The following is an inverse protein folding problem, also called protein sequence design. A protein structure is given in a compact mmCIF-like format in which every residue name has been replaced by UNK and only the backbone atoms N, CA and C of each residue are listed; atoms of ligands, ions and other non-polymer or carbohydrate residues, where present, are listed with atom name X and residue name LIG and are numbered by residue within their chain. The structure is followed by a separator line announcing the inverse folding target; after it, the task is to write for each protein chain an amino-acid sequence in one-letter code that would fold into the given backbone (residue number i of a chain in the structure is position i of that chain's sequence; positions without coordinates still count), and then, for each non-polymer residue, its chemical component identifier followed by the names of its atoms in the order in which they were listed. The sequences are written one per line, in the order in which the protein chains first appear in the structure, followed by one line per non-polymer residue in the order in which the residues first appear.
data_IF_365932142432
#
_entry.id   IF_365932142432
#
_cell.length_a   1.000
_cell.length_b   1.000
_cell.length_c   1.000
_cell.angle_alpha   90.00
_cell.angle_beta   90.00
_cell.angle_gamma   90.00
#
_symmetry.space_group_name_H-M   'P 1'
#
loop_
_entity.id
_entity.type
_entity.pdbx_description
1 polymer ?
#
# COMPACT_ATOMS: atom_id res chain seq x y z
N UNK A 1 6.27 -7.67 23.41
CA UNK A 1 5.00 -7.93 22.93
C UNK A 1 5.47 -7.52 21.17
N UNK A 2 5.52 -7.89 19.89
CA UNK A 2 5.63 -7.74 18.70
C UNK A 2 4.66 -6.90 18.25
N UNK A 3 4.04 -5.84 17.61
CA UNK A 3 3.54 -5.39 16.91
C UNK A 3 3.67 -5.39 15.66
N UNK A 4 2.88 -5.10 14.46
CA UNK A 4 3.63 -5.82 13.35
C UNK A 4 2.19 -4.31 12.72
N UNK A 5 2.51 -3.30 11.67
CA UNK A 5 1.92 -2.23 10.92
C UNK A 5 1.73 -2.92 9.63
N UNK A 6 0.50 -3.03 9.00
CA UNK A 6 -0.19 -3.52 8.21
C UNK A 6 -0.24 -2.25 7.05
N UNK A 7 -0.32 -2.34 6.16
CA UNK A 7 -1.08 -0.90 5.60
C UNK A 7 -1.37 -1.34 3.96
N UNK A 8 -3.06 -1.57 3.87
CA UNK A 8 -3.95 -1.60 2.14
C UNK A 8 -3.40 -0.85 1.27
N UNK A 9 -3.06 -1.18 0.15
CA UNK A 9 -3.29 -0.59 -1.04
C UNK A 9 -4.90 0.16 -1.28
N UNK A 10 -4.53 1.51 -2.79
CA UNK A 10 -5.58 2.05 -2.73
C UNK A 10 -5.09 3.23 -3.74
N UNK A 11 -4.05 3.42 -4.17
CA UNK A 11 -3.96 4.61 -5.15
C UNK A 11 -4.02 5.79 -4.01
N UNK A 12 -4.44 7.17 -4.79
CA UNK A 12 -4.83 8.04 -4.28
C UNK A 12 -5.68 7.74 -2.70
N UNK A 13 -6.55 6.84 -2.59
CA UNK A 13 -7.25 6.50 -1.12
C UNK A 13 -6.20 6.64 -0.26
N UNK A 14 -5.04 6.16 -0.08
CA UNK A 14 -3.58 6.00 0.28
C UNK A 14 -3.33 7.36 0.72
N UNK A 15 -4.06 8.66 1.19
CA UNK A 15 -3.81 9.87 1.99
C UNK A 15 -4.06 9.26 2.86
N UNK A 16 -5.68 8.81 2.96
CA UNK A 16 -5.60 8.86 4.69
C UNK A 16 -4.60 8.27 5.43
N UNK A 17 -4.45 6.99 5.02
CA UNK A 17 -2.73 5.97 5.24
C UNK A 17 -2.20 7.12 5.82
N UNK A 18 -1.65 8.23 4.72
CA UNK A 18 -0.19 8.87 4.72
C UNK A 18 -1.22 9.80 6.08
N UNK A 19 -2.16 10.51 6.44
CA UNK A 19 -2.58 11.06 7.34
C UNK A 19 -2.34 10.44 9.04
N UNK A 20 -2.62 9.40 8.57
CA UNK A 20 -2.65 8.11 9.82
C UNK A 20 -1.52 8.17 10.37
N UNK A 21 -0.20 7.45 9.65
CA UNK A 21 1.04 7.95 9.21
C UNK A 21 1.66 8.81 10.08
N UNK A 22 1.57 9.86 9.41
CA UNK A 22 1.83 11.30 9.99
C UNK A 22 1.72 11.80 11.67
N UNK A 23 0.48 11.41 11.96
CA UNK A 23 0.20 10.87 13.16
C UNK A 23 0.75 10.14 13.93
N UNK A 24 0.69 9.07 13.74
CA UNK A 24 1.71 7.71 14.67
C UNK A 24 3.54 8.20 14.31
N UNK A 25 3.73 8.59 13.60
CA UNK A 25 4.95 10.10 13.79
C UNK A 25 5.41 10.80 14.69
N UNK A 26 3.60 11.45 14.85
CA UNK A 26 3.92 12.59 15.59
C UNK A 26 4.08 11.92 17.79
N UNK A 27 3.20 11.01 17.30
CA UNK A 27 3.24 10.08 18.77
C UNK A 27 4.27 9.28 19.18
N UNK A 28 5.15 9.28 18.04
CA UNK A 28 6.73 8.19 18.76
C UNK A 28 6.42 7.08 18.34
N UNK A 29 5.17 6.35 17.70
CA UNK A 29 5.21 5.11 17.75
C UNK A 29 5.94 4.67 16.64
N UNK A 30 7.06 3.55 16.62
CA UNK A 30 7.75 2.60 16.30
C UNK A 30 6.73 0.88 15.87
N UNK A 31 7.33 0.47 15.03
CA UNK A 31 6.84 -1.01 14.35
C UNK A 31 8.23 -1.55 14.27
N UNK A 32 8.37 -2.65 14.68
CA UNK A 32 9.49 -4.13 14.45
C UNK A 32 9.65 -4.16 13.14
N UNK A 33 8.18 -4.42 12.69
CA UNK A 33 7.60 -5.33 11.50
C UNK A 33 6.71 -4.59 10.55
N UNK A 34 7.08 -3.75 9.27
CA UNK A 34 6.28 -2.85 8.36
C UNK A 34 5.87 -4.13 7.24
N UNK A 35 4.42 -4.14 6.75
CA UNK A 35 4.15 -4.63 5.42
C UNK A 35 3.33 -3.77 4.93
N UNK A 36 3.19 -3.28 3.80
CA UNK A 36 2.70 -2.59 2.67
C UNK A 36 2.17 -3.34 1.47
N UNK A 37 1.31 -2.73 0.78
CA UNK A 37 0.40 -3.06 -0.45
C UNK A 37 0.51 -1.62 -1.60
N UNK A 38 1.23 -1.63 -2.69
CA UNK A 38 0.97 -0.22 -3.61
C UNK A 38 1.16 0.77 -2.68
N UNK A 39 -0.01 2.09 -2.35
CA UNK A 39 -0.19 2.99 -2.17
C UNK A 39 0.12 2.61 -0.53
N UNK A 40 -0.19 1.57 0.04
CA UNK A 40 0.33 0.97 1.72
C UNK A 40 2.21 0.95 1.21
N UNK A 41 2.49 -0.11 0.32
CA UNK A 41 3.90 -0.10 -0.20
C UNK A 41 4.76 1.38 0.47
N UNK A 42 4.18 2.32 -0.57
CA UNK A 42 4.52 3.63 -0.24
C UNK A 42 4.77 4.23 1.11
N UNK A 43 3.63 4.30 1.36
CA UNK A 43 3.95 4.50 2.88
C UNK A 43 4.36 3.95 3.92
N UNK A 44 4.90 2.71 3.85
CA UNK A 44 5.73 1.82 4.41
C UNK A 44 7.20 1.99 4.29
N UNK A 45 7.51 2.82 3.36
CA UNK A 45 9.08 3.35 2.97
C UNK A 45 9.22 3.96 3.44
N UNK A 46 8.52 5.45 3.46
CA UNK A 46 8.58 6.88 3.88
C UNK A 46 8.09 6.69 5.53
N UNK A 47 7.96 5.44 5.99
CA UNK A 47 7.72 6.02 7.57
C UNK A 47 8.76 5.41 8.23
N UNK A 48 9.33 4.41 7.41
CA UNK A 48 10.54 3.80 7.89
C UNK A 48 11.69 4.78 8.00
N UNK A 49 11.63 5.50 6.39
CA UNK A 49 12.52 6.11 6.43
C UNK A 49 12.95 7.87 7.29
N UNK A 50 11.65 7.71 8.04
CA UNK A 50 11.43 9.54 9.01
C UNK A 50 10.79 10.25 8.30
N UNK A 51 10.52 9.97 7.60
CA UNK A 51 9.96 11.14 6.12
C UNK A 51 8.67 11.41 6.12
N UNK A 52 8.06 12.02 7.22
CA UNK A 52 6.46 12.82 7.59
C UNK A 52 6.37 13.82 6.16
N UNK A 53 4.91 13.27 5.82
CA UNK A 53 4.25 14.45 4.59
C UNK A 53 4.65 13.70 3.63
N UNK A 54 5.74 12.93 3.11
CA UNK A 54 6.03 12.47 2.08
C UNK A 54 5.20 12.04 0.95
N UNK A 55 4.68 10.85 2.34
CA UNK A 55 3.53 10.06 1.30
C UNK A 55 2.26 10.81 1.08
N UNK A 56 1.79 11.83 1.67
CA UNK A 56 1.43 12.98 1.23
C UNK A 56 1.34 13.56 0.01
N UNK A 57 2.82 14.04 0.10
CA UNK A 57 3.57 14.76 -1.52
C UNK A 57 3.52 13.71 -2.45
N UNK A 58 3.71 12.30 -2.55
CA UNK A 58 3.64 12.11 -3.59
C UNK A 58 2.53 11.60 -4.17
N UNK A 59 1.42 11.25 -3.25
CA UNK A 59 -0.16 11.08 -3.85
C UNK A 59 -0.90 11.94 -4.31
N UNK A 60 -0.36 13.40 -4.33
CA UNK A 60 -0.84 14.34 -4.79
C UNK A 60 -0.30 15.03 -5.76
N UNK A 61 -1.52 15.67 -6.59
CA UNK A 61 -1.01 15.93 -8.27
C UNK A 61 -0.43 17.49 -8.00
N UNK A 62 0.77 17.59 -8.67
CA UNK A 62 1.65 18.53 -9.09
C UNK A 62 1.26 19.60 -10.36
N UNK A 63 0.67 20.11 -9.86
CA UNK A 63 0.21 20.95 -11.29
C UNK A 63 1.27 21.75 -12.16
N UNK A 64 2.31 21.84 -12.47
CA UNK A 64 3.18 22.33 -13.03
C UNK A 64 3.52 21.89 -14.56
N UNK A 65 3.32 20.70 -14.44
CA UNK A 65 3.37 19.95 -15.42
C UNK A 65 2.39 19.84 -16.78
N UNK A 66 2.17 20.84 -18.02
CA UNK A 66 1.09 20.50 -18.98
C UNK A 66 1.53 19.19 -19.98
N UNK A 67 0.75 18.52 -19.29
CA UNK A 67 0.53 16.87 -19.62
C UNK A 67 0.72 17.03 -21.23
N UNK A 68 1.68 16.41 -21.94
CA UNK A 68 1.64 16.24 -23.61
C UNK A 68 0.40 15.46 -23.67
N UNK A 69 -0.26 15.64 -24.77
CA UNK A 69 -1.75 14.65 -25.71
C UNK A 69 -0.86 13.54 -25.77
N UNK A 70 -0.69 12.38 -24.92
CA UNK A 70 -0.28 11.14 -25.11
C UNK A 70 -1.25 10.80 -24.91
N UNK A 71 -1.13 8.98 -25.77
CA UNK A 71 -2.01 7.85 -24.70
C UNK A 71 -2.38 7.93 -23.69
N UNK A 72 -3.55 7.42 -22.92
CA UNK A 72 -3.75 7.58 -21.56
C UNK A 72 -2.55 6.01 -20.65
N UNK A 73 -1.98 4.78 -21.30
CA UNK A 73 -1.19 4.31 -20.62
C UNK A 73 0.18 4.91 -20.97
N UNK A 74 0.74 5.59 -21.82
CA UNK A 74 2.02 6.28 -21.90
C UNK A 74 1.84 7.52 -20.49
N UNK A 75 0.95 8.30 -20.48
CA UNK A 75 0.46 9.13 -19.17
C UNK A 75 0.52 8.31 -17.96
N UNK A 76 0.14 7.47 -17.98
CA UNK A 76 -0.09 6.54 -16.38
C UNK A 76 1.51 5.57 -16.27
N UNK A 77 1.99 5.38 -17.42
CA UNK A 77 3.27 4.66 -17.14
C UNK A 77 4.22 5.60 -16.58
N UNK A 78 4.46 6.95 -17.49
CA UNK A 78 5.34 8.01 -16.25
C UNK A 78 4.75 8.54 -15.39
N UNK A 79 3.76 8.69 -14.93
CA UNK A 79 3.17 8.72 -13.80
C UNK A 79 3.73 8.07 -12.40
N UNK A 80 3.86 6.76 -12.84
CA UNK A 80 4.15 5.28 -12.21
C UNK A 80 5.81 5.51 -11.87
N UNK A 81 6.64 5.93 -13.16
CA UNK A 81 7.97 5.86 -13.25
C UNK A 81 7.98 7.39 -12.43
N UNK A 82 7.46 8.42 -12.74
CA UNK A 82 7.50 9.88 -11.79
C UNK A 82 7.72 9.54 -10.26
N UNK A 83 6.27 8.94 -9.87
CA UNK A 83 6.22 8.71 -8.81
C UNK A 83 7.83 8.37 -7.69
N UNK A 84 8.12 6.70 -8.91
CA UNK A 84 8.25 5.66 -8.28
C UNK A 84 10.38 6.84 -8.11
N UNK A 85 10.76 7.07 -9.46
CA UNK A 85 11.95 6.99 -9.54
C UNK A 85 12.22 8.61 -8.99
N UNK A 86 11.12 9.24 -10.15
CA UNK A 86 12.26 10.79 -10.36
C UNK A 86 11.69 12.06 -8.94
N UNK A 87 10.33 11.57 -8.08
CA UNK A 87 10.73 11.50 -6.86
C UNK A 87 11.31 11.53 -5.44
N UNK A 88 11.97 10.33 -6.29
CA UNK A 88 13.24 9.50 -4.87
C UNK A 88 14.24 10.18 -5.00
N UNK A 89 14.50 10.85 -6.36
CA UNK A 89 16.10 11.39 -6.21
C UNK A 89 15.85 12.82 -6.50
N UNK A 90 14.39 13.83 -7.11
CA UNK A 90 14.74 14.73 -6.91
C UNK A 90 13.63 16.08 -6.42
N UNK A 91 12.41 16.08 -6.01
CA UNK A 91 11.31 16.80 -5.88
C UNK A 91 11.85 16.73 -4.44
N UNK A 92 11.49 15.50 -3.74
CA UNK A 92 11.54 15.14 -2.32
C UNK A 92 12.46 14.06 -2.25
N UNK A 93 13.83 14.56 -2.39
CA UNK A 93 14.33 13.19 -2.16
C UNK A 93 14.39 12.46 -1.08
N UNK A 94 13.95 10.46 -1.40
CA UNK A 94 13.95 9.67 -0.38
C UNK A 94 15.63 9.18 0.84
N UNK A 95 15.06 9.14 1.88
CA UNK A 95 16.07 9.18 3.01
C UNK A 95 16.75 7.78 2.65
N UNK A 96 17.04 7.47 1.82
CA UNK A 96 17.63 5.87 1.81
C UNK A 96 18.84 5.60 2.98
N UNK A 97 19.34 6.86 3.32
CA UNK A 97 20.39 5.96 4.61
C UNK A 97 19.86 6.06 5.78
N UNK A 98 18.29 7.04 6.37
CA UNK A 98 17.67 6.76 6.95
C UNK A 98 16.63 5.21 7.19
N UNK A 99 16.25 5.03 5.90
CA UNK A 99 15.86 3.22 5.37
C UNK A 99 16.74 2.27 5.81
N UNK A 100 17.83 2.27 5.33
CA UNK A 100 18.44 1.10 5.48
C UNK A 100 19.14 1.16 6.74
N UNK A 101 19.42 2.14 7.83
CA UNK A 101 19.76 2.12 9.05
C UNK A 101 18.91 1.82 10.22
N UNK A 102 17.88 1.83 9.34
CA UNK A 102 16.21 1.58 10.03
C UNK A 102 16.63 -0.49 10.47
N UNK A 103 15.90 -0.23 12.03
CA UNK A 103 16.29 -1.40 12.36
C UNK A 103 14.51 -2.52 12.28
N UNK A 104 13.53 -1.31 11.32
CA UNK A 104 12.15 -2.09 11.32
C UNK A 104 12.25 -3.03 9.83
N UNK A 105 11.77 -4.36 10.36
CA UNK A 105 12.00 -5.27 8.64
C UNK A 105 10.69 -4.62 7.74
N UNK A 106 10.55 -3.63 6.37
CA UNK A 106 9.48 -3.57 5.90
C UNK A 106 9.40 -4.80 4.92
N UNK A 107 8.76 -5.28 4.70
CA UNK A 107 8.28 -5.84 3.39
C UNK A 107 7.09 -5.28 2.31
N UNK A 108 7.72 -5.02 0.93
CA UNK A 108 6.81 -4.27 0.10
C UNK A 108 6.15 -5.37 -0.77
N UNK A 109 4.52 -5.75 -0.75
CA UNK A 109 4.01 -7.03 -1.51
C UNK A 109 3.87 -6.44 -3.10
N UNK A 110 4.16 -7.45 -4.09
CA UNK A 110 3.80 -7.47 -5.50
C UNK A 110 3.16 -8.95 -5.46
N UNK A 111 2.51 -9.01 -6.85
CA UNK A 111 2.18 -10.67 -7.40
C UNK A 111 2.97 -10.90 -8.84
N UNK A 112 3.50 -12.16 -8.08
CA UNK A 112 4.50 -12.99 -9.09
C UNK A 112 3.42 -13.01 -10.29
N UNK A 113 3.88 -12.89 -11.54
CA UNK A 113 3.06 -12.96 -12.53
C UNK A 113 3.38 -14.44 -13.57
N UNK A 114 4.16 -15.10 -12.90
CA UNK A 114 4.41 -16.52 -13.44
C UNK A 114 3.71 -17.28 -12.46
N UNK A 115 3.06 -17.12 -11.02
CA UNK A 115 2.76 -17.63 -10.04
C UNK A 115 1.17 -17.01 -9.55
N UNK A 116 0.65 -16.09 -10.06
CA UNK A 116 -0.21 -15.71 -9.66
C UNK A 116 -0.17 -15.22 -7.91
N UNK A 117 1.16 -15.78 -7.46
CA UNK A 117 1.25 -15.80 -6.28
C UNK A 117 1.68 -14.36 -5.27
N UNK A 118 1.96 -14.05 -4.35
CA UNK A 118 2.00 -12.87 -2.93
C UNK A 118 3.58 -13.00 -3.51
N UNK A 119 4.45 -12.23 -3.90
CA UNK A 119 5.64 -11.98 -3.41
C UNK A 119 6.12 -10.74 -2.63
N UNK A 120 7.27 -10.93 -1.69
CA UNK A 120 7.37 -10.15 -0.13
C UNK A 120 8.72 -9.74 -0.08
N UNK A 121 9.19 -8.32 -0.92
CA UNK A 121 10.73 -8.18 -0.46
C UNK A 121 10.82 -7.19 0.28
N UNK A 122 11.58 -7.43 0.96
CA UNK A 122 12.63 -6.79 1.83
C UNK A 122 13.80 -6.41 1.55
N UNK A 123 14.23 -5.05 1.16
CA UNK A 123 15.47 -4.30 0.64
C UNK A 123 15.99 -3.78 1.93
N UNK A 124 17.09 -4.42 2.20
CA UNK A 124 18.04 -3.49 3.06
C UNK A 124 19.62 -2.34 2.67
N UNK A 125 19.58 -2.93 1.10
CA UNK A 125 21.32 -2.20 0.73
C UNK A 125 21.44 -1.26 -0.39
N UNK A 126 20.66 -2.35 -1.55
CA UNK A 126 19.92 -1.45 -2.86
C UNK A 126 19.24 -0.61 -2.57
N UNK A 127 19.37 0.70 -3.39
CA UNK A 127 18.28 1.71 -3.97
C UNK A 127 17.33 1.55 -4.82
N UNK A 128 18.09 0.92 -6.11
CA UNK A 128 17.55 0.70 -7.47
C UNK A 128 16.35 -0.56 -7.07
N UNK A 129 17.41 -2.16 -6.60
CA UNK A 129 16.41 -2.89 -5.97
C UNK A 129 14.77 -2.68 -5.19
N UNK A 130 15.36 -1.65 -3.91
CA UNK A 130 14.45 -0.85 -3.46
C UNK A 130 12.82 -0.53 -4.35
N UNK A 131 13.49 0.26 -5.14
CA UNK A 131 12.77 0.85 -6.19
C UNK A 131 11.76 0.32 -7.25
N UNK A 132 12.66 -0.78 -7.83
CA UNK A 132 11.83 -1.60 -8.51
C UNK A 132 10.89 -2.41 -7.78
N UNK A 133 10.99 -2.91 -6.79
CA UNK A 133 10.25 -3.60 -5.65
C UNK A 133 8.93 -2.94 -5.21
N UNK A 134 9.18 -1.28 -5.16
CA UNK A 134 8.32 -0.58 -5.00
C UNK A 134 7.60 -0.37 -6.10
N UNK A 135 8.01 -0.12 -7.65
CA UNK A 135 7.46 0.26 -8.67
C UNK A 135 6.59 -1.27 -8.54
N UNK A 136 6.62 -2.58 -8.70
CA UNK A 136 6.12 -3.97 -8.69
C UNK A 136 4.99 -3.85 -8.21
N UNK A 137 5.22 -3.06 -6.84
CA UNK A 137 3.94 -3.11 -5.47
C UNK A 137 3.06 -2.45 -6.04
N UNK A 138 3.45 -0.78 -7.05
CA UNK A 138 2.07 -0.13 -7.54
C UNK A 138 1.68 -0.84 -8.97
N UNK A 139 2.34 -1.56 -9.57
CA UNK A 139 1.91 -1.77 -11.40
C UNK A 139 0.48 -2.68 -11.37
N UNK A 140 -0.22 -1.75 -10.77
CA UNK A 140 -1.91 -2.20 -11.55
C UNK A 140 -1.73 -2.99 -13.10
N UNK A 141 -2.17 -4.29 -12.75
CA UNK A 141 -2.72 -4.82 -14.09
C UNK A 141 -3.14 -4.00 -15.10
N UNK A 142 -3.83 -3.96 -16.01
CA UNK A 142 -4.00 -3.41 -17.26
C UNK A 142 -3.81 -1.63 -17.42
N UNK A 143 -3.62 -1.24 -16.13
CA UNK A 143 -2.92 0.33 -16.24
C UNK A 143 -1.44 0.38 -16.67
N UNK A 144 -0.84 0.07 -15.54
CA UNK A 144 1.07 -0.02 -15.80
C UNK A 144 1.47 -1.21 -16.53
N UNK A 145 2.40 -1.02 -17.10
CA UNK A 145 3.03 -2.36 -17.22
C UNK A 145 3.74 -2.86 -16.30
N UNK A 146 4.21 -4.63 -16.57
CA UNK A 146 4.53 -5.04 -15.53
C UNK A 146 6.19 -5.02 -15.14
N UNK A 147 6.33 -4.66 -13.84
CA UNK A 147 7.57 -4.52 -13.57
C UNK A 147 8.49 -5.56 -13.23
N UNK A 148 9.53 -5.21 -14.02
CA UNK A 148 11.12 -6.56 -13.35
C UNK A 148 11.72 -6.12 -12.17
N UNK A 149 11.57 -7.44 -11.28
CA UNK A 149 12.58 -7.37 -9.97
C UNK A 149 13.70 -8.56 -10.32
N UNK A 150 14.81 -8.59 -10.26
CA UNK A 150 15.47 -10.00 -10.39
C UNK A 150 15.22 -10.65 -11.26
N UNK A 151 15.05 -10.35 -12.50
CA UNK A 151 14.62 -10.58 -13.54
C UNK A 151 13.54 -11.07 -14.56
N UNK A 152 12.34 -11.10 -13.12
CA UNK A 152 10.79 -11.93 -12.99
C UNK A 152 9.94 -10.30 -13.18
N UNK A 153 8.87 -10.80 -13.46
CA UNK A 153 7.94 -10.32 -13.87
C UNK A 153 6.76 -10.14 -12.65
N UNK A 154 6.29 -8.73 -12.57
CA UNK A 154 5.36 -8.70 -11.51
C UNK A 154 4.13 -7.68 -11.61
N UNK A 155 2.83 -7.52 -10.97
CA UNK A 155 2.40 -6.39 -10.54
C UNK A 155 2.17 -6.49 -9.54
N UNK A 156 0.48 -5.42 -9.26
CA UNK A 156 0.33 -4.90 -7.91
C UNK A 156 0.30 -6.02 -6.97
N UNK A 157 0.62 -5.94 -5.77
CA UNK A 157 0.05 -6.73 -4.76
C UNK A 157 -1.14 -7.17 -4.07
N UNK A 158 -1.93 -6.03 -4.91
CA UNK A 158 -3.28 -6.46 -4.14
C UNK A 158 -3.89 -7.07 -5.04
N UNK A 159 -3.27 -8.02 -6.17
CA UNK A 159 -3.83 -9.30 -6.41
C UNK A 159 -4.10 -9.93 -5.76
N UNK A 160 -2.81 -10.48 -5.34
CA UNK A 160 -2.25 -11.85 -4.45
C UNK A 160 -2.85 -11.75 -3.03
N UNK A 161 -2.28 -10.60 -2.80
CA UNK A 161 -2.73 -10.33 -0.69
C UNK A 161 -2.74 -8.76 -0.87
N UNK A 162 -4.07 -8.46 -0.49
CA UNK A 162 -4.70 -7.31 -0.36
C UNK A 162 -4.47 -6.78 1.48
N UNK A 163 -4.39 -6.95 2.20
CA UNK A 163 -3.95 -7.02 3.50
C UNK A 163 -3.23 -7.93 3.94
N UNK A 164 -2.20 -8.07 3.96
CA UNK A 164 -0.94 -9.18 4.40
C UNK A 164 -0.74 -8.96 6.04
N UNK A 165 -1.99 -9.36 6.74
CA UNK A 165 -1.83 -9.44 7.73
C UNK A 165 -1.58 -10.54 8.46
N UNK A 166 -1.79 -11.96 7.94
CA UNK A 166 -1.48 -13.10 7.95
C UNK A 166 -0.16 -12.98 7.99
N UNK A 167 0.63 -12.24 6.75
CA UNK A 167 2.11 -12.55 6.44
C UNK A 167 2.81 -11.70 7.80
N UNK A 168 2.38 -10.81 8.48
CA UNK A 168 2.58 -10.09 9.32
C UNK A 168 2.60 -11.12 11.32
N UNK A 169 1.92 -11.94 10.80
CA UNK A 169 1.61 -12.92 11.70
C UNK A 169 2.10 -14.11 11.92
N UNK A 170 2.74 -14.50 10.48
CA UNK A 170 3.45 -15.63 10.38
C UNK A 170 5.37 -15.09 10.78
N UNK A 171 5.52 -13.32 10.10
CA UNK A 171 6.34 -13.22 10.71
C UNK A 171 6.93 -12.99 11.80
N UNK A 172 6.33 -13.04 13.44
CA UNK A 172 6.19 -13.30 14.93
C UNK A 172 5.63 -12.32 15.63
N UNK A 173 4.97 -11.27 14.79
CA UNK A 173 4.01 -10.44 15.34
C UNK A 173 2.71 -10.46 16.14
N UNK A 174 3.04 -10.58 17.69
CA UNK A 174 1.76 -10.74 18.45
C UNK A 174 0.56 -10.12 18.12
N UNK A 175 0.29 -9.31 17.94
CA UNK A 175 -0.48 -8.37 17.17
C UNK A 175 -0.12 -7.25 15.91
N UNK A 176 -1.08 -7.07 15.39
CA UNK A 176 -1.15 -6.25 13.76
C UNK A 176 -1.89 -4.48 14.07
N UNK A 177 -1.32 -3.29 13.96
CA UNK A 177 -1.76 -2.28 13.54
C UNK A 177 -2.57 -2.23 12.28
N UNK A 178 -3.26 -2.44 11.57
CA UNK A 178 -3.99 -2.28 9.69
C UNK A 178 -4.61 -1.06 9.39
N UNK A 179 -4.10 -0.66 8.74
CA UNK A 179 -4.40 0.75 8.14
C UNK A 179 -5.35 0.38 6.59
N UNK A 180 -6.18 0.76 6.47
CA UNK A 180 -7.58 0.40 5.32
C UNK A 180 -7.77 1.45 5.07
N UNK A 181 -7.72 1.56 3.43
CA UNK A 181 -8.08 2.27 2.22
C UNK A 181 -9.41 3.02 2.08
N UNK A 182 -10.24 2.34 2.57
CA UNK A 182 -11.91 1.84 2.21
C UNK A 182 -12.63 2.06 3.52
N UNK A 183 -13.95 2.09 3.64
CA UNK A 183 -15.02 2.51 4.68
C UNK A 183 -15.34 0.64 4.65
N UNK A 184 -15.93 0.34 5.85
CA UNK A 184 -16.68 -0.90 5.80
C UNK A 184 -17.55 -1.41 4.86
N UNK A 185 -18.17 -0.59 3.95
CA UNK A 185 -19.31 -0.62 3.08
C UNK A 185 -19.21 -1.00 1.83
N UNK A 186 -17.75 -0.38 1.28
CA UNK A 186 -16.97 0.00 0.21
C UNK A 186 -16.78 -1.47 -0.42
N UNK A 187 -17.15 -2.44 -1.49
CA UNK A 187 -16.53 -3.50 -1.87
C UNK A 187 -15.37 -3.52 -2.23
N UNK A 188 -14.64 -4.89 -2.67
CA UNK A 188 -13.50 -4.86 -2.97
C UNK A 188 -13.78 -4.88 -4.32
N UNK A 189 -12.60 -4.45 -5.43
CA UNK A 189 -12.43 -4.30 -6.84
C UNK A 189 -12.56 -5.90 -7.71
N UNK A 190 -13.84 -5.70 -7.86
CA UNK A 190 -14.02 -7.55 -8.63
C UNK A 190 -13.64 -7.09 -10.10
N UNK A 191 -12.39 -7.80 -10.65
CA UNK A 191 -11.50 -7.57 -12.03
C UNK A 191 -12.51 -8.45 -13.10
N UNK A 192 -13.57 -9.65 -12.17
CA UNK A 192 -14.50 -10.19 -13.32
C UNK A 192 -15.47 -9.68 -14.20
N UNK A 193 -16.01 -8.28 -13.62
CA UNK A 193 -16.43 -6.91 -14.37
C UNK A 193 -15.52 -7.36 -16.12
N UNK A 194 -13.92 -7.22 -15.70
CA UNK A 194 -13.39 -7.14 -17.04
C UNK A 194 -13.41 -8.05 -17.50
N UNK A 195 -13.28 -9.11 -17.36
CA UNK A 195 -13.03 -10.63 -17.90
C UNK A 195 -12.33 -10.75 -19.69
N UNK A 196 -13.41 -10.19 -20.08
CA UNK A 196 -12.88 -9.99 -21.62
C UNK A 196 -11.94 -9.72 -21.89
N UNK A 197 -11.75 -8.42 -21.56
CA UNK A 197 -10.49 -6.98 -21.72
C UNK A 197 -9.35 -8.16 -20.68
N UNK A 198 -9.28 -8.65 -19.42
CA UNK A 198 -8.26 -8.71 -18.87
C UNK A 198 -7.62 -10.44 -19.55
N UNK A 199 -9.10 -11.46 -20.09
CA UNK A 199 -8.05 -12.51 -20.49
C UNK A 199 -7.46 -11.98 -22.23
N UNK A 200 -8.04 -11.34 -22.74
CA UNK A 200 -6.78 -10.60 -23.93
C UNK A 200 -5.64 -10.92 -23.64
N UNK A 201 -5.62 -9.91 -22.26
CA UNK A 201 -3.97 -9.43 -22.18
C UNK A 201 -3.51 -9.98 -21.24
N UNK A 202 -4.30 -10.70 -20.65
CA UNK A 202 -3.10 -12.41 -19.64
C UNK A 202 -3.27 -13.44 -19.36
N UNK A 203 -4.56 -14.15 -19.78
CA UNK A 203 -4.95 -14.99 -19.89
C UNK A 203 -3.86 -16.41 -20.68
N UNK A 204 -3.30 -16.06 -21.81
CA UNK A 204 -2.50 -16.73 -22.65
C UNK A 204 -1.20 -16.42 -22.05
N UNK A 205 -0.52 -15.40 -21.67
CA UNK A 205 0.94 -15.42 -21.35
C UNK A 205 1.17 -15.47 -20.01
N UNK A 206 0.28 -15.38 -18.91
CA UNK A 206 0.53 -15.49 -17.92
C UNK A 206 -0.71 -15.71 -17.08
N UNK A 207 -1.59 -17.24 -17.41
CA UNK A 207 -2.82 -17.44 -16.76
C UNK A 207 -2.87 -17.99 -15.33
N UNK A 208 -1.75 -18.37 -15.07
CA UNK A 208 -1.97 -17.99 -13.11
C UNK A 208 -1.83 -16.56 -12.51
N UNK A 209 -1.53 -15.37 -13.47
CA UNK A 209 -1.96 -14.33 -13.02
C UNK A 209 -3.52 -13.83 -13.01
N UNK A 210 -3.90 -14.31 -14.23
CA UNK A 210 -5.06 -14.47 -14.54
C UNK A 210 -6.60 -14.73 -13.86
N UNK A 211 -6.06 -16.17 -13.52
CA UNK A 211 -6.87 -16.69 -12.51
C UNK A 211 -6.93 -15.68 -10.69
N UNK A 212 -5.84 -15.49 -10.87
CA UNK A 212 -5.18 -14.85 -9.26
C UNK A 212 -6.43 -13.33 -9.38
N UNK A 213 -6.44 -12.76 -10.93
CA UNK A 213 -7.38 -11.38 -10.84
C UNK A 213 -9.08 -11.95 -10.49
N UNK A 214 -9.41 -13.18 -11.26
CA UNK A 214 -10.52 -13.46 -10.94
C UNK A 214 -11.26 -14.23 -9.89
N UNK A 215 -10.43 -14.21 -8.84
CA UNK A 215 -10.50 -15.14 -7.24
C UNK A 215 -10.14 -13.95 -6.22
N UNK A 216 -9.69 -12.71 -6.76
CA UNK A 216 -9.43 -11.96 -5.65
C UNK A 216 -10.28 -11.26 -5.20
N UNK A 217 -11.79 -11.14 -5.56
CA UNK A 217 -12.86 -10.56 -4.76
C UNK A 217 -13.02 -11.37 -3.93
N UNK A 218 -13.06 -12.78 -4.11
CA UNK A 218 -13.31 -13.83 -3.14
C UNK A 218 -12.67 -13.94 -2.00
N UNK A 219 -11.09 -14.15 -2.20
CA UNK A 219 -10.01 -14.08 -1.46
C UNK A 219 -9.91 -12.74 -0.74
N UNK A 220 -10.19 -11.17 -1.13
CA UNK A 220 -10.07 -10.46 -0.11
C UNK A 220 -11.59 -10.29 0.89
N UNK A 221 -12.82 -11.16 0.62
CA UNK A 221 -14.09 -11.10 1.45
C UNK A 221 -13.55 -12.20 2.64
N UNK A 222 -13.07 -13.07 2.14
CA UNK A 222 -12.62 -14.45 3.15
C UNK A 222 -11.36 -13.11 4.04
N UNK A 223 -10.48 -12.59 3.73
CA UNK A 223 -9.36 -11.95 4.14
C UNK A 223 -9.88 -11.32 5.04
N UNK A 224 -10.90 -10.46 4.83
CA UNK A 224 -11.97 -9.06 5.15
C UNK A 224 -12.31 -9.86 6.76
N UNK A 225 -12.92 -11.10 6.48
CA UNK A 225 -13.89 -11.79 7.34
C UNK A 225 -12.34 -12.53 8.68
N UNK A 226 -11.51 -12.44 8.12
CA UNK A 226 -10.38 -13.74 9.10
C UNK A 226 -10.02 -11.96 9.93
N UNK A 227 -9.38 -10.89 9.39
CA UNK A 227 -8.99 -10.12 9.87
C UNK A 227 -9.68 -9.12 10.94
N UNK A 228 -11.32 -9.49 10.53
CA UNK A 228 -12.75 -8.80 11.39
C UNK A 228 -12.20 -9.88 12.74
N UNK A 229 -12.19 -11.00 12.54
CA UNK A 229 -12.35 -12.44 13.83
C UNK A 229 -10.97 -11.76 14.61
N UNK A 230 -9.80 -11.79 14.15
CA UNK A 230 -8.48 -11.61 14.50
C UNK A 230 -8.86 -10.52 15.80
N UNK A 231 -9.43 -8.92 14.70
CA UNK A 231 -9.72 -8.04 16.16
C UNK A 231 -10.62 -8.24 17.20
N UNK A 232 -11.64 -9.40 17.13
CA UNK A 232 -12.49 -9.71 18.04
C UNK A 232 -11.18 -10.25 18.77
N UNK A 233 -10.43 -10.98 18.96
CA UNK A 233 -9.47 -11.37 19.64
C UNK A 233 -8.31 -10.68 20.57
N UNK A 234 -8.45 -9.28 20.29
CA UNK A 234 -7.66 -7.87 20.64
C UNK A 234 -6.52 -8.29 19.84
N UNK A 235 -6.31 -9.00 18.91
CA UNK A 235 -5.11 -9.13 18.41
C UNK A 235 -4.57 -8.37 17.37
N UNK A 236 -5.63 -7.81 16.34
CA UNK A 236 -6.02 -6.57 15.31
C UNK A 236 -6.33 -5.33 16.14
N UNK A 237 -5.85 -4.12 15.72
CA UNK A 237 -6.79 -2.88 15.72
C UNK A 237 -6.57 -2.44 14.56
N UNK A 238 -8.02 -2.08 13.72
CA UNK A 238 -8.19 -1.91 12.53
C UNK A 238 -8.59 -0.48 12.40
N UNK A 239 -8.02 0.37 11.51
CA UNK A 239 -7.78 1.92 11.11
C UNK A 239 -8.69 2.21 9.87
N UNK A 240 -9.72 2.70 9.70
CA UNK A 240 -10.50 3.22 8.24
C UNK A 240 -10.86 3.99 8.45
N UNK A 241 -11.31 4.56 6.94
CA UNK A 241 -12.14 5.56 6.74
C UNK A 241 -13.78 5.52 7.24
N UNK A 242 -14.35 6.37 7.71
CA UNK A 242 -15.77 6.17 7.74
C UNK A 242 -16.63 6.30 6.68
N UNK A 243 -16.07 7.25 5.53
CA UNK A 243 -16.71 7.28 3.94
C UNK A 243 -15.69 6.81 2.98
N UNK A 244 -16.18 7.04 1.68
CA UNK A 244 -15.45 7.35 0.88
C UNK A 244 -14.80 8.50 0.22
N UNK A 245 -14.30 9.50 0.68
CA UNK A 245 -14.12 10.76 0.21
C UNK A 245 -13.42 10.74 -1.08
N UNK A 246 -12.29 9.58 -1.29
CA UNK A 246 -11.59 9.66 -2.63
C UNK A 246 -11.46 8.57 -3.41
N UNK A 247 -11.91 8.74 -4.60
CA UNK A 247 -11.75 7.42 -5.41
C UNK A 247 -10.07 7.29 -5.93
N UNK A 248 -9.68 5.97 -6.18
CA UNK A 248 -8.23 5.76 -6.17
C UNK A 248 -7.09 6.37 -7.44
N UNK A 249 -8.17 7.06 -8.21
CA UNK A 249 -7.53 7.77 -9.23
C UNK A 249 -8.22 9.45 -9.47
N UNK A 250 -8.54 9.75 -8.12
CA UNK A 250 -9.40 11.17 -7.92
C UNK A 250 -7.78 12.25 -7.85
N UNK A 251 -8.31 13.54 -8.82
CA UNK A 251 -7.31 14.25 -9.10
C UNK A 251 -7.84 15.95 -8.42
N UNK A 252 -8.58 15.83 -7.50
CA UNK A 252 -9.31 16.83 -7.09
C UNK A 252 -8.96 17.01 -5.46
N UNK A 253 -7.78 18.14 -5.45
CA UNK A 253 -6.72 18.59 -4.52
C UNK A 253 -7.80 19.02 -3.16
N UNK A 254 -8.75 19.67 -3.22
CA UNK A 254 -9.54 19.36 -2.43
C UNK A 254 -9.81 18.33 -1.51
N UNK A 255 -10.45 17.34 -1.96
CA UNK A 255 -10.92 15.42 -1.78
C UNK A 255 -9.68 14.94 -0.99
N UNK A 256 -8.80 15.11 -1.82
CA UNK A 256 -7.26 14.91 -1.71
C UNK A 256 -7.08 15.00 0.14
N UNK A 257 -7.23 16.36 -0.04
CA UNK A 257 -6.93 16.94 1.54
C UNK A 257 -7.92 16.59 2.51
N UNK A 258 -9.23 16.37 1.86
CA UNK A 258 -10.04 15.68 3.17
C UNK A 258 -9.49 14.31 3.62
N UNK A 259 -9.13 13.88 2.70
CA UNK A 259 -8.90 12.23 3.57
C UNK A 259 -8.11 12.51 4.03
N UNK A 260 -6.90 12.97 3.65
CA UNK A 260 -5.33 13.30 4.52
C UNK A 260 -5.92 13.54 6.06
N UNK A 261 -6.52 14.44 6.24
CA UNK A 261 -6.66 15.40 7.08
C UNK A 261 -7.94 14.26 8.19
N UNK A 262 -8.82 13.78 7.58
CA UNK A 262 -9.63 12.62 8.25
C UNK A 262 -8.45 11.73 8.92
N UNK A 263 -7.28 11.16 7.61
CA UNK A 263 -6.72 10.27 8.62
C UNK A 263 -5.73 10.53 10.37
N UNK A 264 -5.57 11.78 10.03
CA UNK A 264 -4.77 12.73 10.86
C UNK A 264 -5.97 13.22 12.16
N UNK A 265 -6.87 12.70 11.97
CA UNK A 265 -7.79 13.31 12.66
C UNK A 265 -8.24 11.81 13.28
N UNK A 266 -8.71 10.95 12.33
CA UNK A 266 -9.08 9.48 13.04
C UNK A 266 -7.92 8.76 13.74
N UNK A 267 -6.59 9.03 13.75
CA UNK A 267 -5.54 8.30 14.43
C UNK A 267 -5.52 9.22 15.86
N UNK A 268 -5.36 10.90 16.03
CA UNK A 268 -5.65 11.79 16.81
C UNK A 268 -6.78 11.22 17.73
N UNK A 269 -7.43 10.79 17.45
CA UNK A 269 -8.92 10.39 18.16
C UNK A 269 -8.63 9.16 19.04
N UNK A 270 -8.33 8.15 18.32
CA UNK A 270 -7.85 7.11 18.19
C UNK A 270 -6.65 7.04 19.44
N UNK A 271 -5.53 8.02 19.71
CA UNK A 271 -4.41 8.31 20.32
C UNK A 271 -3.91 7.12 21.33
N UNK A 272 -4.62 7.06 22.52
CA UNK A 272 -4.46 6.54 23.96
C UNK A 272 -4.78 5.14 23.63
N UNK A 273 -5.59 4.77 22.90
CA UNK A 273 -6.27 3.31 22.14
C UNK A 273 -5.16 2.56 21.40
N UNK A 274 -4.32 3.34 20.47
CA UNK A 274 -3.02 2.87 20.45
C UNK A 274 -2.24 2.87 20.27
N UNK A 275 -1.76 4.03 21.27
CA UNK A 275 -0.66 3.80 22.14
C UNK A 275 -0.06 2.24 23.38
N UNK A 276 -1.75 2.32 24.00
CA UNK A 276 -2.25 1.08 24.57
C UNK A 276 -1.87 -0.24 23.61
N UNK A 277 -2.28 -0.77 22.56
CA UNK A 277 -2.36 -1.28 21.72
C UNK A 277 -0.68 -1.58 20.92
N UNK A 278 0.19 -0.40 20.73
CA UNK A 278 1.51 -0.84 19.90
C UNK A 278 2.14 -1.08 21.44
N UNK A 279 2.21 -0.22 22.27
CA UNK A 279 2.90 -0.78 23.68
C UNK A 279 2.35 -2.07 24.98
N UNK A 280 1.67 -2.45 24.41
CA UNK A 280 1.22 -4.10 25.23
C UNK A 280 0.65 -3.31 26.35
N UNK A 281 -0.17 -2.71 26.65
CA UNK A 281 -0.63 -2.37 27.70
C UNK A 281 -2.41 -3.30 28.08
N UNK A 282 -2.36 -3.59 28.50
CA UNK A 282 -3.70 -4.25 28.40
C UNK A 282 -5.05 -2.91 28.54
N UNK A 283 -5.97 -2.66 27.99
CA UNK A 283 -7.08 -1.73 28.53
C UNK A 283 -7.73 -2.23 29.76
#
# INVERSE_FOLDING_TARGET
MKCGLVLEGGARRGLFTAGVLDRLYEFGVDFPYIVGVSAGAQAAINYVSRQPGRSRFMMTPHSEEKTPILPLHDVLERELHKVTYDYSYKQFPFDFTSYFASETECELVATDCATGEAAYFSERKDEKRLLDALCASCSLPAIFPRAIVDGHEYVDGSIADSVPFERAMEKGCDRVLIVLTKPADEPATDYRKMRILLSKLFEQDCPELFDAMMTRFDRYCEQAQRMTALAETGKAMIIRPERSYVKAFDMNSEKLDVAYDEGRAMAGALKNKILNFVGGTEL
#
